data_IF_502292783777
#
_entry.id   IF_502292783777
#
_cell.length_a   1.000
_cell.length_b   1.000
_cell.length_c   1.000
_cell.angle_alpha   90.00
_cell.angle_beta   90.00
_cell.angle_gamma   90.00
#
_symmetry.space_group_name_H-M   'P 1'
#
loop_
_entity.id
_entity.type
_entity.pdbx_description
1 polymer ?
#
# COMPACT_ATOMS: atom_id res chain seq x y z
N UNK A 1 -36.66 -25.50 -48.43
CA UNK A 1 -37.85 -25.25 -46.98
C UNK A 1 -36.25 -24.80 -46.12
N UNK A 2 -36.16 -23.36 -45.74
CA UNK A 2 -34.72 -22.67 -45.09
C UNK A 2 -34.67 -23.20 -44.06
N UNK A 3 -34.16 -24.21 -43.72
CA UNK A 3 -33.93 -24.43 -41.78
C UNK A 3 -33.53 -23.39 -40.95
N UNK A 4 -34.47 -22.73 -40.48
CA UNK A 4 -34.14 -21.81 -39.42
C UNK A 4 -33.29 -22.66 -38.62
N UNK A 5 -31.81 -22.45 -38.23
CA UNK A 5 -31.42 -23.04 -37.26
C UNK A 5 -31.91 -22.12 -35.71
N UNK A 6 -32.55 -21.88 -35.13
CA UNK A 6 -33.36 -20.66 -34.32
C UNK A 6 -32.28 -20.77 -32.61
N UNK A 7 -30.94 -20.28 -33.34
CA UNK A 7 -29.73 -19.55 -32.04
C UNK A 7 -31.01 -19.45 -30.81
N UNK A 8 -30.50 -20.35 -29.79
CA UNK A 8 -30.74 -20.42 -28.63
C UNK A 8 -30.82 -19.14 -27.83
N UNK A 9 -31.03 -18.34 -26.82
CA UNK A 9 -31.14 -17.06 -26.97
C UNK A 9 -30.21 -16.69 -26.02
N UNK A 10 -29.51 -17.27 -25.08
CA UNK A 10 -28.02 -17.39 -24.35
C UNK A 10 -26.90 -16.98 -25.64
N UNK A 11 -27.32 -17.30 -27.15
CA UNK A 11 -26.51 -17.46 -27.93
C UNK A 11 -26.58 -15.42 -28.68
N UNK A 12 -28.01 -15.46 -28.82
CA UNK A 12 -27.80 -13.77 -29.42
C UNK A 12 -27.39 -12.87 -29.06
N UNK A 13 -27.17 -12.83 -27.70
CA UNK A 13 -26.74 -11.51 -26.47
C UNK A 13 -25.50 -11.93 -26.56
N UNK A 14 -24.61 -11.51 -26.96
CA UNK A 14 -23.09 -12.08 -25.73
C UNK A 14 -23.13 -10.81 -24.90
N UNK A 15 -22.94 -11.79 -23.50
CA UNK A 15 -23.13 -11.43 -22.75
C UNK A 15 -21.96 -10.37 -22.63
N UNK A 16 -22.41 -8.67 -22.11
CA UNK A 16 -21.88 -7.96 -21.82
C UNK A 16 -20.81 -8.44 -20.68
N UNK A 17 -18.70 -8.87 -20.86
CA UNK A 17 -18.15 -9.15 -20.15
C UNK A 17 -17.43 -7.64 -19.84
N UNK A 18 -17.89 -6.84 -19.51
CA UNK A 18 -17.56 -5.61 -18.76
C UNK A 18 -17.56 -5.91 -17.61
N UNK A 19 -17.53 -6.95 -16.93
CA UNK A 19 -16.57 -7.04 -15.48
C UNK A 19 -15.00 -7.76 -15.57
N UNK A 20 -14.69 -8.48 -16.85
CA UNK A 20 -13.47 -8.82 -17.53
C UNK A 20 -12.69 -7.64 -17.92
N UNK A 21 -12.62 -6.91 -17.43
CA UNK A 21 -11.82 -5.15 -17.93
C UNK A 21 -11.32 -5.04 -16.68
N UNK A 22 -12.06 -4.69 -16.00
CA UNK A 22 -12.15 -4.01 -14.08
C UNK A 22 -11.10 -5.11 -12.95
N UNK A 23 -11.39 -6.43 -13.91
CA UNK A 23 -10.35 -7.76 -13.51
C UNK A 23 -8.86 -7.39 -13.48
N UNK A 24 -8.61 -6.91 -14.90
CA UNK A 24 -7.07 -6.63 -15.81
C UNK A 24 -6.31 -5.78 -14.55
N UNK A 25 -6.92 -4.93 -14.58
CA UNK A 25 -5.63 -3.53 -13.40
C UNK A 25 -5.95 -4.26 -12.61
N UNK A 26 -6.56 -4.89 -11.95
CA UNK A 26 -5.93 -5.55 -10.61
C UNK A 26 -5.30 -6.31 -10.61
N UNK A 27 -5.58 -7.13 -10.94
CA UNK A 27 -4.74 -8.08 -11.68
C UNK A 27 -3.28 -7.83 -11.68
N UNK A 28 -3.25 -7.08 -13.04
CA UNK A 28 -1.90 -6.17 -13.12
C UNK A 28 -1.05 -5.59 -11.84
N UNK A 29 -1.84 -5.04 -10.99
CA UNK A 29 -1.56 -4.21 -9.73
C UNK A 29 -1.16 -5.34 -8.64
N UNK A 30 -1.69 -6.23 -8.43
CA UNK A 30 -1.16 -7.65 -7.29
C UNK A 30 -0.30 -8.09 -7.77
N UNK A 31 0.10 -8.91 -9.50
CA UNK A 31 1.01 -8.69 -9.58
C UNK A 31 2.48 -8.29 -9.46
N UNK A 32 2.21 -6.72 -9.83
CA UNK A 32 3.20 -5.83 -9.26
C UNK A 32 3.78 -5.66 -7.57
N UNK A 33 2.75 -5.81 -7.06
CA UNK A 33 2.78 -6.02 -5.43
C UNK A 33 3.65 -7.35 -5.38
N UNK A 34 3.27 -8.21 -5.72
CA UNK A 34 4.00 -9.51 -5.61
C UNK A 34 5.73 -9.62 -6.37
N UNK A 35 5.90 -8.77 -6.88
CA UNK A 35 7.48 -8.38 -7.46
C UNK A 35 8.22 -7.54 -6.53
N UNK A 36 7.30 -7.18 -5.38
CA UNK A 36 8.10 -6.58 -4.37
C UNK A 36 8.87 -7.17 -3.21
N UNK A 37 10.16 -7.29 -2.62
CA UNK A 37 10.94 -7.73 -1.86
C UNK A 37 9.63 -8.61 -0.44
N UNK A 38 10.16 -9.39 0.14
CA UNK A 38 9.10 -9.79 1.38
C UNK A 38 9.24 -8.78 2.66
N UNK A 39 10.52 -8.23 2.64
CA UNK A 39 10.74 -6.84 4.21
C UNK A 39 9.89 -6.07 3.48
N UNK A 40 10.25 -5.65 2.28
CA UNK A 40 9.43 -4.25 2.22
C UNK A 40 7.77 -4.30 2.14
N UNK A 41 7.09 -5.44 1.76
CA UNK A 41 5.53 -5.95 2.00
C UNK A 41 5.14 -5.57 3.75
N UNK A 42 6.58 -6.27 4.44
CA UNK A 42 5.60 -6.54 5.72
C UNK A 42 6.02 -4.79 6.42
N UNK A 43 7.27 -3.94 6.16
CA UNK A 43 6.74 -2.61 6.50
C UNK A 43 5.99 -1.93 6.18
N UNK A 44 5.67 -2.33 4.47
CA UNK A 44 4.31 -1.74 4.30
C UNK A 44 2.95 -1.84 5.17
N UNK A 45 2.89 -2.78 5.16
CA UNK A 45 1.51 -3.24 5.95
C UNK A 45 1.59 -2.39 7.58
N UNK A 46 3.08 -3.08 7.72
CA UNK A 46 2.61 -1.84 9.20
C UNK A 46 2.68 -0.63 9.33
N UNK A 47 3.28 -0.03 8.58
CA UNK A 47 3.40 1.43 8.24
C UNK A 47 1.74 1.70 7.68
N UNK A 48 0.79 0.89 7.29
CA UNK A 48 -0.27 1.71 6.86
C UNK A 48 -1.03 1.39 8.03
N UNK A 49 -1.20 0.47 8.62
CA UNK A 49 -1.79 0.22 10.09
C UNK A 49 -1.61 1.11 10.88
N UNK A 50 -0.10 1.99 10.92
CA UNK A 50 -0.43 3.18 12.01
C UNK A 50 -0.59 4.37 11.23
N UNK A 51 -0.02 4.64 9.95
CA UNK A 51 -0.63 5.67 8.82
C UNK A 51 -2.45 5.88 9.37
N UNK A 52 -3.38 4.68 9.12
CA UNK A 52 -4.88 4.36 9.57
C UNK A 52 -5.04 4.86 11.09
N UNK A 53 -4.66 5.06 12.02
CA UNK A 53 -4.74 5.40 13.18
C UNK A 53 -4.10 7.00 13.21
N UNK A 54 -3.73 7.32 12.60
CA UNK A 54 -3.08 9.05 12.10
C UNK A 54 -4.26 9.69 11.46
N UNK A 55 -4.82 9.08 10.92
CA UNK A 55 -5.95 9.19 9.55
C UNK A 55 -7.19 9.96 10.27
N UNK A 56 -6.96 11.38 10.89
CA UNK A 56 -8.26 11.38 11.10
C UNK A 56 -8.05 13.24 10.57
N UNK A 57 -9.11 13.96 10.95
CA UNK A 57 -9.31 15.63 10.59
C UNK A 57 -8.67 16.78 11.23
N UNK A 58 -7.82 17.00 10.66
CA UNK A 58 -6.48 17.80 11.25
C UNK A 58 -5.14 16.93 11.70
N UNK A 59 -4.84 16.06 11.69
CA UNK A 59 -3.89 15.44 11.76
C UNK A 59 -2.57 15.60 10.82
N UNK A 60 -1.69 15.90 11.74
CA UNK A 60 -0.12 16.39 11.34
C UNK A 60 0.31 15.85 9.37
N UNK A 61 -0.20 14.78 9.06
CA UNK A 61 0.06 14.20 8.15
C UNK A 61 -0.64 14.84 7.24
N UNK A 62 -1.63 15.75 7.29
CA UNK A 62 -2.86 16.81 6.45
C UNK A 62 -2.24 18.19 6.40
N UNK A 63 -1.11 18.42 7.78
CA UNK A 63 -0.65 19.75 7.63
C UNK A 63 0.01 20.40 6.00
N UNK A 64 -0.20 21.60 5.77
CA UNK A 64 0.19 22.32 4.75
C UNK A 64 1.52 22.32 4.29
N UNK A 65 2.08 22.21 5.51
CA UNK A 65 3.24 22.22 5.51
C UNK A 65 4.25 21.26 6.60
N UNK A 66 4.52 19.76 6.35
CA UNK A 66 4.66 19.16 7.49
C UNK A 66 5.90 19.19 7.90
N UNK A 67 6.13 19.18 9.17
CA UNK A 67 7.58 19.41 9.62
C UNK A 67 8.44 18.40 9.91
N UNK A 68 9.38 18.60 9.04
CA UNK A 68 10.62 17.41 8.51
C UNK A 68 11.22 16.25 9.79
N UNK A 69 11.29 17.25 10.78
CA UNK A 69 11.64 16.47 12.24
C UNK A 69 10.73 15.21 12.72
N UNK A 70 8.98 15.96 12.87
CA UNK A 70 8.08 14.81 12.96
C UNK A 70 8.05 13.74 12.50
N UNK A 71 8.37 14.32 10.84
CA UNK A 71 7.83 12.75 10.05
C UNK A 71 9.32 11.94 10.14
N UNK A 72 10.83 12.31 10.22
CA UNK A 72 11.78 11.43 10.77
C UNK A 72 11.52 10.72 11.79
N UNK A 73 11.03 11.21 13.01
CA UNK A 73 10.53 10.55 14.36
C UNK A 73 9.81 10.06 14.16
N UNK A 74 8.60 10.33 13.29
CA UNK A 74 7.56 8.88 13.18
C UNK A 74 8.45 8.06 12.15
N UNK A 75 9.43 8.11 11.37
CA UNK A 75 9.66 7.24 11.04
C UNK A 75 10.86 6.09 11.95
N UNK A 76 11.07 6.74 12.68
CA UNK A 76 12.50 5.95 14.02
C UNK A 76 11.45 5.43 14.71
N UNK A 77 10.35 5.53 15.00
CA UNK A 77 9.45 5.22 16.07
C UNK A 77 8.95 4.19 15.39
N UNK A 78 8.24 3.87 13.96
CA UNK A 78 7.96 2.93 13.13
C UNK A 78 8.98 1.25 13.40
N UNK A 79 10.30 2.55 13.04
CA UNK A 79 11.52 0.95 12.83
C UNK A 79 11.51 0.59 14.39
N UNK A 80 11.64 1.36 15.70
CA UNK A 80 11.70 0.76 16.83
C UNK A 80 10.62 -0.20 16.69
N UNK A 81 9.28 0.17 16.95
CA UNK A 81 8.43 -0.73 16.59
C UNK A 81 8.33 -2.26 15.98
N UNK A 82 8.83 -2.08 14.60
CA UNK A 82 9.55 -3.37 13.69
C UNK A 82 10.42 -3.87 14.70
N UNK A 83 11.69 -3.56 15.25
CA UNK A 83 12.72 -4.34 16.36
C UNK A 83 11.82 -4.99 16.94
N UNK A 84 11.19 -4.26 17.60
CA UNK A 84 10.28 -5.01 18.55
C UNK A 84 9.59 -5.88 18.77
N UNK A 85 9.47 -6.02 17.14
CA UNK A 85 8.37 -7.31 16.75
C UNK A 85 9.04 -8.44 16.17
N UNK A 86 9.90 -8.10 15.39
CA UNK A 86 11.73 -9.49 15.30
C UNK A 86 11.41 -9.82 16.28
N UNK A 87 12.14 -9.13 17.12
CA UNK A 87 12.91 -9.61 18.44
C UNK A 87 11.82 -10.73 19.02
N UNK A 88 10.03 -10.25 19.40
CA UNK A 88 9.20 -11.24 19.43
C UNK A 88 9.25 -12.29 18.37
N UNK A 89 9.34 -12.01 17.57
CA UNK A 89 8.89 -13.58 16.21
C UNK A 89 10.07 -14.61 16.44
N UNK A 90 11.31 -13.68 16.86
CA UNK A 90 12.71 -14.23 16.15
C UNK A 90 13.60 -14.01 17.58
N UNK A 91 13.46 -14.56 19.40
CA UNK A 91 14.31 -14.52 20.32
C UNK A 91 15.55 -15.29 19.88
N UNK A 92 16.37 -14.42 20.07
CA UNK A 92 17.99 -14.80 19.70
C UNK A 92 18.57 -14.83 18.93
N UNK A 93 18.15 -14.29 17.51
CA UNK A 93 18.66 -13.83 16.28
C UNK A 93 18.98 -12.54 16.47
N UNK A 94 20.75 -12.19 16.55
CA UNK A 94 21.42 -10.76 16.62
C UNK A 94 21.12 -10.52 14.71
N UNK A 95 20.30 -9.70 14.33
CA UNK A 95 20.57 -9.14 13.52
C UNK A 95 21.59 -7.94 13.39
N UNK A 96 22.06 -7.99 11.87
CA UNK A 96 23.51 -6.95 11.86
C UNK A 96 22.91 -5.70 11.65
N UNK A 97 23.72 -4.24 12.12
CA UNK A 97 23.55 -3.53 12.26
C UNK A 97 23.54 -2.77 11.30
N UNK A 98 24.09 -3.05 10.17
CA UNK A 98 23.87 -2.40 8.52
C UNK A 98 22.50 -2.98 8.05
N UNK A 99 21.89 -4.03 8.62
CA UNK A 99 20.54 -4.70 7.84
C UNK A 99 19.39 -3.28 8.41
N UNK A 100 19.99 -3.08 9.64
CA UNK A 100 18.79 -1.91 10.46
C UNK A 100 18.79 -0.65 9.62
N UNK A 101 20.11 -0.11 9.22
CA UNK A 101 20.66 1.44 8.46
C UNK A 101 19.67 0.81 7.14
N UNK A 102 19.53 -0.12 6.65
CA UNK A 102 19.11 -0.06 5.56
C UNK A 102 17.31 -0.25 5.26
N UNK A 103 16.98 -0.68 6.43
CA UNK A 103 15.82 -0.92 7.13
C UNK A 103 15.20 -0.01 7.18
N UNK A 104 16.30 1.13 7.89
CA UNK A 104 15.75 2.86 8.20
C UNK A 104 15.60 3.07 7.17
N UNK A 105 16.20 3.47 6.17
CA UNK A 105 15.89 3.96 4.81
C UNK A 105 14.62 3.72 4.03
N UNK A 106 14.63 2.32 4.09
CA UNK A 106 13.46 1.56 3.59
C UNK A 106 12.48 1.71 4.00
N UNK A 107 12.19 1.73 5.31
CA UNK A 107 10.88 2.44 6.36
C UNK A 107 10.38 3.84 6.16
N UNK A 108 11.41 4.56 5.86
CA UNK A 108 11.10 6.43 5.56
C UNK A 108 10.75 6.31 4.06
N UNK A 109 11.42 5.75 3.13
CA UNK A 109 11.03 5.69 1.90
C UNK A 109 9.55 5.49 1.88
N UNK A 110 9.20 4.27 2.36
CA UNK A 110 7.69 3.87 2.03
C UNK A 110 6.57 4.66 2.82
N UNK A 111 7.25 5.41 4.21
CA UNK A 111 6.63 5.98 4.76
C UNK A 111 5.90 7.42 4.23
N UNK A 112 6.95 8.10 3.76
CA UNK A 112 6.78 9.17 2.60
C UNK A 112 6.03 8.87 1.45
N UNK A 113 6.23 7.83 0.60
CA UNK A 113 5.10 7.63 -0.51
C UNK A 113 3.93 7.13 0.17
N UNK A 114 3.13 7.07 1.10
CA UNK A 114 1.97 6.53 1.97
C UNK A 114 1.60 7.54 2.39
N UNK A 115 2.45 8.21 3.09
CA UNK A 115 1.67 10.25 3.35
C UNK A 115 1.40 10.74 2.28
N UNK A 116 2.28 10.55 0.90
CA UNK A 116 1.73 11.60 -0.54
C UNK A 116 0.82 10.53 -1.19
N UNK A 117 0.53 9.42 -1.30
CA UNK A 117 -0.29 8.52 -1.48
C UNK A 117 -1.66 8.57 -0.98
N UNK A 118 -1.91 8.97 0.29
CA UNK A 118 -2.75 9.82 0.86
C UNK A 118 -3.61 11.26 0.85
N UNK A 119 -2.18 11.97 0.96
CA UNK A 119 -2.38 13.03 0.19
C UNK A 119 -3.21 13.66 -0.34
N UNK A 120 -2.61 12.68 -2.10
CA UNK A 120 -3.07 13.08 -3.30
C UNK A 120 -4.54 12.11 -3.06
N UNK A 121 -4.63 10.98 -2.75
CA UNK A 121 -6.52 10.33 -2.76
C UNK A 121 -7.29 10.82 -1.82
N UNK A 122 -7.24 11.70 -1.16
CA UNK A 122 -7.70 12.12 0.17
C UNK A 122 -8.72 13.59 -0.38
N UNK A 123 -9.64 13.74 -0.30
CA UNK A 123 -10.30 15.17 -0.41
C UNK A 123 -9.64 16.14 0.25
N UNK A 124 -9.22 15.93 1.83
CA UNK A 124 -8.91 16.78 3.02
C UNK A 124 -7.42 17.08 2.73
N UNK A 125 -6.21 16.87 1.39
CA UNK A 125 -5.59 17.22 0.98
C UNK A 125 -5.18 18.21 0.27
N UNK A 126 -4.37 18.87 0.53
CA UNK A 126 -4.41 20.06 -0.41
C UNK A 126 -3.82 19.93 -1.75
N UNK A 127 -3.10 19.28 -1.89
CA UNK A 127 -2.39 18.36 -3.24
C UNK A 127 -3.59 18.26 -4.11
N UNK A 128 -4.34 18.68 -4.61
CA UNK A 128 -5.02 18.32 -6.18
C UNK A 128 -3.94 18.33 -7.21
N UNK A 129 -3.75 17.13 -7.85
CA UNK A 129 -3.22 17.73 -9.35
C UNK A 129 -4.00 17.18 -10.11
#
# INVERSE_FOLDING_TARGET
>A
MYNQKILPFYMTYPLPLYYQEEDTATRDLEYLQQMYPAEAKKYQKIIAGILDKLDYEGSMIYDEYPDRWQMYKLAQDILERIKRQEVKDNPGVEIPKEKWEWASDMVQIILFYEVYKRRHNNHSGILKF
#
